data_IF_022413851188
#
_entry.id   IF_022413851188
#
_cell.length_a   1.000
_cell.length_b   1.000
_cell.length_c   1.000
_cell.angle_alpha   90.00
_cell.angle_beta   90.00
_cell.angle_gamma   90.00
#
_symmetry.space_group_name_H-M   'P 1'
#
loop_
_entity.id
_entity.type
_entity.pdbx_description
1 polymer ?
#
# COMPACT_ATOMS: atom_id res chain seq x y z
N UNK A 1 -6.71 -16.48 5.92
CA UNK A 1 -7.03 -15.16 5.90
C UNK A 1 -5.82 -14.17 5.88
N UNK A 2 -5.93 -12.70 4.93
CA UNK A 2 -4.66 -11.78 5.10
C UNK A 2 -5.82 -10.76 5.97
N UNK A 3 -4.74 -10.48 7.00
CA UNK A 3 -4.73 -9.56 8.22
C UNK A 3 -3.41 -8.74 7.96
N UNK A 4 -3.40 -7.15 7.93
CA UNK A 4 -2.64 -6.32 7.57
C UNK A 4 -2.73 -5.18 8.61
N UNK A 5 -1.97 -5.09 9.15
CA UNK A 5 -1.82 -3.80 10.32
C UNK A 5 -0.41 -2.72 9.76
N UNK A 6 -1.03 -1.63 10.35
CA UNK A 6 -0.21 -0.78 10.31
C UNK A 6 0.01 0.28 11.34
N UNK A 7 0.81 0.60 12.35
CA UNK A 7 1.28 1.59 13.43
C UNK A 7 2.72 2.38 13.34
N UNK A 8 1.93 3.88 13.30
CA UNK A 8 2.83 5.01 13.66
C UNK A 8 3.80 4.43 14.70
N UNK A 9 5.33 5.28 14.67
CA UNK A 9 5.92 5.19 15.75
C UNK A 9 6.09 6.59 16.38
N UNK A 10 5.42 6.43 17.82
CA UNK A 10 5.61 7.37 18.59
C UNK A 10 6.35 8.63 18.27
N UNK A 11 7.63 8.07 18.46
CA UNK A 11 9.06 9.07 18.25
C UNK A 11 9.44 9.71 17.29
N UNK A 12 8.03 8.86 15.69
CA UNK A 12 9.17 9.06 14.74
C UNK A 12 7.85 8.98 13.62
N UNK A 13 7.01 9.98 13.41
CA UNK A 13 6.14 9.56 12.92
C UNK A 13 6.11 9.50 11.08
N UNK A 14 7.41 9.62 10.76
CA UNK A 14 7.66 9.67 9.32
C UNK A 14 8.05 7.97 9.15
N UNK A 15 8.04 7.08 10.02
CA UNK A 15 8.11 5.44 10.14
C UNK A 15 6.83 5.05 10.90
N UNK A 16 6.21 4.06 10.57
CA UNK A 16 5.20 3.16 9.91
C UNK A 16 5.77 1.56 9.72
N UNK A 17 5.55 0.47 11.23
CA UNK A 17 5.75 -0.58 11.35
C UNK A 17 4.42 -1.18 10.67
N UNK A 18 4.89 -2.18 9.85
CA UNK A 18 3.77 -3.21 9.12
C UNK A 18 3.61 -4.34 9.21
N UNK A 19 2.78 -4.96 9.67
CA UNK A 19 2.52 -6.36 9.19
C UNK A 19 1.67 -7.21 8.63
N UNK A 20 2.25 -8.39 7.83
CA UNK A 20 1.54 -8.53 7.25
C UNK A 20 1.30 -10.82 7.60
N UNK A 21 0.20 -10.56 8.21
CA UNK A 21 -0.34 -12.56 8.14
C UNK A 21 -0.99 -12.85 7.60
N UNK A 22 -0.51 -14.06 6.55
CA UNK A 22 -1.01 -15.25 5.66
C UNK A 22 -0.78 -16.21 6.10
N UNK A 23 -1.61 -17.12 4.99
CA UNK A 23 -1.65 -18.48 5.47
C UNK A 23 -0.87 -19.14 4.03
N UNK A 24 -0.24 -19.49 3.80
CA UNK A 24 0.53 -20.56 3.00
C UNK A 24 0.89 -21.88 2.85
N UNK A 25 0.12 -22.90 2.27
CA UNK A 25 0.07 -23.95 1.99
C UNK A 25 -0.10 -24.74 3.60
N UNK A 26 -1.47 -24.45 4.52
CA UNK A 26 -1.66 -24.47 6.19
C UNK A 26 -0.93 -24.08 7.10
N UNK A 27 -0.03 -22.87 6.82
CA UNK A 27 1.02 -22.64 7.40
C UNK A 27 0.86 -20.90 7.76
N UNK A 28 0.80 -20.34 9.19
CA UNK A 28 0.52 -18.82 9.11
C UNK A 28 2.01 -18.45 9.11
N UNK A 29 2.17 -17.80 7.86
CA UNK A 29 3.29 -16.46 7.55
C UNK A 29 2.85 -15.09 8.34
N UNK A 30 4.16 -14.94 8.80
CA UNK A 30 3.71 -13.57 9.12
C UNK A 30 5.47 -12.23 8.85
N UNK A 31 4.75 -11.13 8.28
CA UNK A 31 6.41 -10.48 7.25
C UNK A 31 5.81 -9.47 7.92
N UNK A 32 6.81 -8.58 8.71
CA UNK A 32 6.50 -7.35 9.31
C UNK A 32 8.17 -6.65 8.47
N UNK A 33 8.04 -4.93 8.12
CA UNK A 33 8.68 -4.29 7.48
C UNK A 33 8.35 -2.95 8.48
N UNK A 34 9.33 -2.29 8.50
CA UNK A 34 9.60 -0.98 8.90
C UNK A 34 9.44 0.32 7.57
N UNK A 35 8.41 0.66 7.34
CA UNK A 35 8.29 1.90 5.85
C UNK A 35 8.83 3.11 6.71
N UNK A 36 9.56 4.18 5.44
CA UNK A 36 9.67 5.56 5.74
C UNK A 36 8.81 6.07 4.79
N UNK A 37 8.16 6.69 4.95
CA UNK A 37 7.63 7.78 4.01
C UNK A 37 8.18 9.25 3.81
N UNK A 38 8.31 9.05 2.56
CA UNK A 38 9.36 9.63 1.73
C UNK A 38 8.82 11.15 1.55
N UNK A 39 9.39 12.87 1.56
CA UNK A 39 8.99 13.69 0.97
C UNK A 39 8.13 14.05 0.30
N UNK A 40 6.70 14.02 0.38
CA UNK A 40 5.46 13.53 -0.33
C UNK A 40 5.96 15.32 -1.38
N UNK A 41 5.17 15.01 -2.63
CA UNK A 41 4.53 15.98 -3.59
C UNK A 41 3.29 16.98 -3.27
N UNK A 42 2.96 17.77 -3.09
CA UNK A 42 1.44 17.97 -3.24
C UNK A 42 0.63 18.22 -4.05
N UNK A 43 -0.32 17.24 -3.80
CA UNK A 43 -0.96 16.94 -4.93
C UNK A 43 -0.61 16.23 -5.87
N UNK A 44 0.27 15.42 -6.24
CA UNK A 44 1.01 14.80 -6.71
C UNK A 44 1.50 12.95 -6.74
N UNK A 45 2.26 13.12 -5.76
CA UNK A 45 2.99 11.91 -4.90
C UNK A 45 3.28 11.97 -4.09
N UNK A 46 2.78 10.50 -3.56
CA UNK A 46 3.40 10.09 -2.16
C UNK A 46 3.74 8.72 -1.92
N UNK A 47 5.08 8.49 -1.73
CA UNK A 47 6.06 7.48 -2.07
C UNK A 47 6.86 7.25 -0.25
N UNK A 48 6.74 5.77 -0.13
CA UNK A 48 7.92 5.19 0.21
C UNK A 48 8.74 4.34 0.39
N UNK A 49 9.96 4.10 1.32
CA UNK A 49 10.69 2.49 0.82
C UNK A 49 10.87 2.14 2.52
N UNK A 50 10.65 0.58 2.50
CA UNK A 50 11.23 -0.16 3.58
C UNK A 50 12.68 0.10 3.79
N UNK A 51 12.74 0.26 5.22
CA UNK A 51 13.93 0.50 5.80
C UNK A 51 14.44 -0.72 6.32
N UNK A 52 13.69 -1.79 6.85
CA UNK A 52 13.80 -3.09 7.43
C UNK A 52 12.80 -4.25 7.25
N UNK A 53 13.22 -5.14 7.37
CA UNK A 53 12.39 -6.52 6.93
C UNK A 53 12.07 -6.48 5.57
N UNK A 54 11.37 -6.75 5.23
CA UNK A 54 10.43 -7.10 4.29
C UNK A 54 10.97 -6.07 2.93
N UNK A 55 12.05 -6.08 2.17
CA UNK A 55 11.87 -5.11 1.04
C UNK A 55 11.06 -4.68 -0.05
N UNK A 56 10.68 -3.79 0.22
CA UNK A 56 9.62 -3.39 -0.83
C UNK A 56 9.63 -1.75 -0.85
N UNK A 57 9.23 -0.84 -2.08
CA UNK A 57 9.27 0.52 -2.34
C UNK A 57 8.14 0.42 -3.08
N UNK A 58 7.58 2.14 -2.93
CA UNK A 58 6.18 2.34 -3.90
C UNK A 58 5.98 3.22 -3.97
N UNK A 59 5.08 3.68 -4.81
CA UNK A 59 4.35 5.40 -4.87
C UNK A 59 3.16 4.93 -5.65
N UNK A 60 2.57 6.33 -4.66
CA UNK A 60 1.03 6.68 -5.15
C UNK A 60 1.08 7.80 -6.14
N UNK A 61 1.03 8.25 -7.27
CA UNK A 61 0.56 9.11 -7.83
C UNK A 61 -0.71 9.54 -8.29
N UNK A 62 -0.63 11.00 -8.23
CA UNK A 62 -1.97 11.53 -8.71
C UNK A 62 -2.06 12.83 -9.99
N UNK A 63 -3.05 12.77 -10.69
CA UNK A 63 -2.83 12.78 -12.41
C UNK A 63 -4.81 13.48 -12.23
N UNK A 64 -4.39 15.32 -11.89
CA UNK A 64 -5.69 15.74 -11.85
C UNK A 64 -5.90 15.75 -13.47
N UNK A 65 -7.83 15.49 -13.34
CA UNK A 65 -8.17 15.64 -14.59
C UNK A 65 -9.22 16.69 -15.05
N UNK A 66 -10.11 16.67 -13.74
CA UNK A 66 -11.15 17.70 -13.87
C UNK A 66 -11.01 17.93 -12.05
N UNK A 67 -11.95 19.27 -11.83
CA UNK A 67 -12.13 19.80 -10.52
C UNK A 67 -12.79 18.74 -9.87
N UNK A 68 -13.10 17.89 -10.49
CA UNK A 68 -13.83 16.67 -9.63
C UNK A 68 -13.20 14.93 -9.71
N UNK A 69 -12.07 15.02 -10.71
CA UNK A 69 -12.09 14.05 -11.12
C UNK A 69 -10.33 13.90 -10.83
N UNK A 70 -9.84 12.57 -10.82
CA UNK A 70 -8.31 12.37 -10.23
C UNK A 70 -7.82 11.04 -10.78
N UNK A 71 -7.05 10.74 -12.19
CA UNK A 71 -6.19 9.21 -12.30
C UNK A 71 -5.07 8.99 -11.13
N UNK A 72 -5.23 8.10 -10.48
CA UNK A 72 -4.25 7.88 -9.30
C UNK A 72 -3.68 6.20 -9.96
N UNK A 73 -2.29 6.12 -9.84
CA UNK A 73 -1.62 5.48 -10.22
C UNK A 73 -0.78 4.71 -9.28
N UNK A 74 -1.13 3.54 -8.67
CA UNK A 74 0.07 2.61 -8.05
C UNK A 74 1.14 2.35 -8.36
N UNK A 75 2.32 2.03 -7.96
CA UNK A 75 3.30 1.81 -8.77
C UNK A 75 4.32 1.14 -7.18
N UNK A 76 4.03 -0.53 -6.81
CA UNK A 76 4.70 -1.23 -5.89
C UNK A 76 5.87 -2.17 -6.54
N UNK A 77 7.36 -2.22 -5.88
CA UNK A 77 8.22 -3.00 -5.77
C UNK A 77 8.75 -3.60 -4.89
N UNK A 78 8.49 -5.06 -4.75
CA UNK A 78 9.13 -5.41 -3.75
C UNK A 78 9.82 -6.85 -3.84
N UNK A 79 10.76 -7.69 -3.27
CA UNK A 79 11.42 -9.14 -3.14
C UNK A 79 10.71 -9.59 -2.73
N UNK A 80 10.80 -11.15 -2.90
CA UNK A 80 9.83 -11.82 -2.46
C UNK A 80 10.40 -13.13 -1.77
N UNK A 81 10.63 -13.19 -0.54
CA UNK A 81 11.02 -14.19 0.53
C UNK A 81 11.53 -15.74 0.12
N UNK A 82 12.75 -16.23 0.29
CA UNK A 82 13.19 -17.55 -0.25
C UNK A 82 12.23 -18.47 0.03
N UNK A 83 11.84 -18.28 1.33
CA UNK A 83 10.37 -19.46 1.74
C UNK A 83 9.02 -19.47 0.79
N UNK A 84 9.10 -18.10 0.30
CA UNK A 84 8.50 -18.78 -0.52
C UNK A 84 8.14 -18.32 -2.52
N UNK A 85 9.50 -18.82 -2.80
CA UNK A 85 10.24 -19.29 -4.03
C UNK A 85 8.34 -20.41 -4.30
N UNK A 86 8.58 -22.06 -3.83
CA UNK A 86 7.39 -22.32 -4.26
C UNK A 86 6.46 -21.57 -4.66
N UNK A 87 5.84 -20.70 -4.64
CA UNK A 87 4.71 -19.86 -4.70
C UNK A 87 4.41 -19.05 -5.06
N UNK A 88 6.09 -18.54 -5.91
CA UNK A 88 6.37 -17.28 -6.47
C UNK A 88 5.34 -16.91 -7.87
N UNK A 89 5.41 -17.45 -8.59
CA UNK A 89 4.02 -17.25 -9.46
C UNK A 89 2.53 -16.95 -9.04
N UNK A 90 2.36 -17.25 -8.38
CA UNK A 90 0.95 -17.24 -7.49
C UNK A 90 0.74 -15.71 -6.88
N UNK A 91 1.86 -15.38 -6.34
CA UNK A 91 2.06 -14.37 -5.46
C UNK A 91 1.63 -12.81 -6.28
N UNK A 92 2.49 -13.01 -7.04
CA UNK A 92 1.79 -11.89 -8.32
C UNK A 92 1.05 -11.09 -8.60
N UNK A 93 -0.44 -12.60 -9.38
CA UNK A 93 -1.37 -12.25 -9.53
C UNK A 93 -2.44 -12.04 -8.53
N UNK A 94 -1.72 -12.55 -7.46
CA UNK A 94 -2.89 -12.45 -6.03
C UNK A 94 -2.92 -10.87 -5.46
N UNK A 95 -1.64 -10.12 -5.70
CA UNK A 95 -1.14 -9.26 -4.88
C UNK A 95 -1.42 -7.95 -5.93
N UNK A 96 -1.46 -7.99 -6.93
CA UNK A 96 -2.20 -7.32 -7.92
C UNK A 96 -3.70 -7.06 -7.69
N UNK A 97 -4.71 -8.66 -7.30
CA UNK A 97 -5.62 -8.27 -7.04
C UNK A 97 -5.99 -7.63 -5.77
N UNK A 98 -5.44 -7.81 -4.75
CA UNK A 98 -5.49 -7.48 -3.83
C UNK A 98 -5.12 -5.56 -3.56
N UNK A 99 -3.99 -4.98 -4.36
CA UNK A 99 -4.23 -3.70 -4.46
C UNK A 99 -5.10 -3.33 -5.48
N UNK A 100 -5.43 -4.00 -6.51
CA UNK A 100 -6.80 -3.11 -7.06
C UNK A 100 -7.76 -3.03 -6.28
N UNK A 101 -8.16 -4.03 -5.55
CA UNK A 101 -9.45 -4.21 -4.90
C UNK A 101 -8.74 -2.93 -4.08
N UNK A 102 -7.92 -2.53 -3.29
CA UNK A 102 -7.89 -1.46 -2.46
C UNK A 102 -8.03 -0.41 -3.20
N UNK A 103 -7.38 0.13 -4.16
CA UNK A 103 -7.41 1.30 -4.75
C UNK A 103 -9.14 1.67 -5.15
N UNK A 104 -9.93 0.66 -5.56
CA UNK A 104 -11.05 0.76 -5.98
C UNK A 104 -11.84 1.04 -4.30
N UNK A 105 -11.54 0.33 -3.44
CA UNK A 105 -12.24 0.71 -2.21
C UNK A 105 -11.77 2.24 -1.35
N UNK A 106 -11.06 2.61 -1.82
CA UNK A 106 -10.08 4.36 -1.56
C UNK A 106 -10.90 5.06 -2.83
N UNK A 107 -11.16 4.42 -3.58
CA UNK A 107 -12.05 5.31 -5.22
C UNK A 107 -13.06 5.59 -4.46
N UNK A 108 -13.69 4.38 -3.95
CA UNK A 108 -15.26 4.50 -3.04
C UNK A 108 -15.10 5.69 -2.03
N UNK A 109 -14.54 5.58 -1.16
CA UNK A 109 -13.86 6.56 0.20
C UNK A 109 -13.98 7.77 -0.63
N UNK A 110 -13.11 8.25 -1.18
CA UNK A 110 -12.42 9.67 -1.98
C UNK A 110 -14.13 10.28 -2.74
N UNK A 111 -14.59 9.49 -3.28
CA UNK A 111 -15.73 10.18 -3.94
C UNK A 111 -17.15 10.31 -2.62
N UNK A 112 -17.58 9.62 -1.82
CA UNK A 112 -17.88 9.80 -0.59
C UNK A 112 -17.54 10.68 -0.13
N UNK A 113 -15.98 11.15 0.19
CA UNK A 113 -15.94 12.03 0.87
C UNK A 113 -16.30 13.59 0.23
N UNK A 114 -15.70 13.53 -0.84
CA UNK A 114 -15.83 14.50 -1.85
C UNK A 114 -17.32 15.24 -1.79
N UNK A 115 -18.54 14.42 -2.24
CA UNK A 115 -19.73 14.64 -2.10
C UNK A 115 -20.38 15.28 -0.61
N UNK A 116 -19.17 15.01 0.03
CA UNK A 116 -19.90 15.86 1.85
C UNK A 116 -19.19 16.82 1.91
N UNK A 117 -18.46 17.43 1.21
CA UNK A 117 -17.71 18.95 0.63
C UNK A 117 -18.32 19.66 0.31
N UNK A 118 -18.70 21.06 0.92
CA UNK A 118 -19.78 22.09 0.53
C UNK A 118 -18.74 22.06 -0.94
N UNK A 119 -19.30 22.37 -2.84
CA UNK A 119 -18.93 23.09 -3.67
C UNK A 119 -19.08 24.32 -2.78
N UNK A 120 -17.86 25.17 -2.90
CA UNK A 120 -17.67 26.97 -3.28
C UNK A 120 -18.27 27.25 -4.31
#
# INVERSE_FOLDING_TARGET
>A
MLAGEAEILEDKPDLSRWTLKYEVLGRDVEFSWLARNMTPIKNQKIHWRSLEGLANRGAVRFFPKSSSSCRVQLTVAYEVPEILAPVASALKPFLESLLLKGLERFATFAKERNSKIPQA
#
